data_IF_918536109221
#
_entry.id   IF_918536109221
#
_cell.length_a   1.000
_cell.length_b   1.000
_cell.length_c   1.000
_cell.angle_alpha   90.00
_cell.angle_beta   90.00
_cell.angle_gamma   90.00
#
_symmetry.space_group_name_H-M   'P 1'
#
loop_
_entity.id
_entity.type
_entity.pdbx_description
1 polymer ?
#
# COMPACT_ATOMS: atom_id res chain seq x y z
N UNK A 1 -15.67 42.38 -24.45
CA UNK A 1 -16.27 41.28 -24.00
C UNK A 1 -14.93 40.42 -23.59
N UNK A 2 -14.47 40.10 -22.76
CA UNK A 2 -13.35 39.18 -22.13
C UNK A 2 -13.41 37.69 -21.72
N UNK A 3 -12.50 36.79 -22.79
CA UNK A 3 -12.67 35.56 -23.05
C UNK A 3 -11.83 34.70 -21.67
N UNK A 4 -13.06 34.45 -20.99
CA UNK A 4 -12.47 33.66 -20.25
C UNK A 4 -11.43 31.95 -20.55
N UNK A 5 -9.85 32.27 -19.94
CA UNK A 5 -9.07 31.13 -20.56
C UNK A 5 -9.93 29.93 -19.76
N UNK A 6 -10.53 28.93 -19.75
CA UNK A 6 -10.36 27.74 -19.35
C UNK A 6 -9.44 27.24 -19.03
N UNK A 7 -8.53 27.09 -18.35
CA UNK A 7 -7.29 26.46 -17.86
C UNK A 7 -7.72 24.83 -17.42
N UNK A 8 -8.09 24.16 -18.72
CA UNK A 8 -7.70 23.02 -17.95
C UNK A 8 -6.71 21.91 -17.64
N UNK A 9 -6.73 21.98 -16.34
CA UNK A 9 -5.70 21.29 -15.55
C UNK A 9 -5.50 19.53 -15.77
N UNK A 10 -4.66 19.01 -15.57
CA UNK A 10 -4.07 17.95 -15.34
C UNK A 10 -5.42 16.79 -15.44
N UNK A 11 -6.10 15.79 -16.24
CA UNK A 11 -6.70 15.17 -16.04
C UNK A 11 -6.81 14.25 -15.10
N UNK A 12 -7.91 14.20 -14.64
CA UNK A 12 -7.48 13.50 -12.90
C UNK A 12 -8.09 12.22 -13.61
N UNK A 13 -7.09 11.44 -13.00
CA UNK A 13 -6.79 9.73 -13.28
C UNK A 13 -8.05 8.84 -12.74
N UNK A 14 -8.41 8.21 -13.89
CA UNK A 14 -9.77 7.24 -13.39
C UNK A 14 -9.46 7.22 -12.08
N UNK A 15 -10.42 7.35 -11.21
CA UNK A 15 -10.59 6.70 -9.49
C UNK A 15 -10.19 5.59 -9.28
N UNK A 16 -11.00 4.79 -9.88
CA UNK A 16 -11.07 3.20 -9.77
C UNK A 16 -9.57 2.12 -9.66
N UNK A 17 -7.91 2.89 -10.48
CA UNK A 17 -6.92 2.51 -10.36
C UNK A 17 -5.68 2.75 -9.32
N UNK A 18 -6.40 4.02 -8.43
CA UNK A 18 -5.54 4.42 -7.28
C UNK A 18 -5.93 3.57 -6.12
N UNK A 19 -4.03 3.04 -5.36
CA UNK A 19 -4.48 2.46 -4.04
C UNK A 19 -4.90 3.34 -2.67
N UNK A 20 -6.03 3.35 -2.61
CA UNK A 20 -6.53 4.58 -1.43
C UNK A 20 -7.26 3.94 -0.15
N UNK A 21 -7.62 2.69 0.29
CA UNK A 21 -7.00 1.88 1.55
C UNK A 21 -5.91 2.53 2.11
N UNK A 22 -5.94 2.90 3.63
CA UNK A 22 -4.91 3.09 4.35
C UNK A 22 -5.23 1.89 5.49
N UNK A 23 -4.12 1.12 6.56
CA UNK A 23 -4.00 0.73 6.86
C UNK A 23 -3.44 1.96 8.52
N UNK A 24 -4.11 1.89 10.05
CA UNK A 24 -3.77 2.63 10.74
C UNK A 24 -3.03 1.49 11.76
N UNK A 25 -1.87 2.05 12.22
CA UNK A 25 -1.04 0.78 12.84
C UNK A 25 -0.25 1.34 14.05
N UNK A 26 -0.20 1.19 15.48
CA UNK A 26 0.38 2.02 16.59
C UNK A 26 1.31 0.75 16.93
N UNK A 27 3.13 1.47 16.71
CA UNK A 27 4.12 0.53 17.01
C UNK A 27 5.01 0.99 17.93
N UNK A 28 5.65 0.35 18.57
CA UNK A 28 6.11 0.99 19.66
C UNK A 28 7.90 1.41 18.72
N UNK A 29 8.71 2.61 19.09
CA UNK A 29 9.44 3.23 18.66
C UNK A 29 10.35 2.14 18.15
N UNK A 30 11.16 1.32 18.80
CA UNK A 30 12.33 0.24 18.42
C UNK A 30 11.27 -0.77 17.41
N UNK A 31 10.14 -1.15 17.64
CA UNK A 31 9.86 -2.33 16.44
C UNK A 31 9.94 -1.10 14.90
N UNK A 32 9.40 -0.09 14.92
CA UNK A 32 9.34 0.73 13.73
C UNK A 32 10.96 0.87 13.11
N UNK A 33 11.55 1.16 13.79
CA UNK A 33 12.62 0.99 13.50
C UNK A 33 13.77 -0.15 13.13
N UNK A 34 13.53 -1.39 13.97
CA UNK A 34 13.60 -2.83 13.28
C UNK A 34 13.00 -2.92 11.83
N UNK A 35 11.64 -2.62 11.59
CA UNK A 35 10.92 -2.83 10.41
C UNK A 35 11.65 -1.84 8.95
N UNK A 36 12.08 -0.47 9.85
CA UNK A 36 12.37 0.46 9.19
C UNK A 36 14.30 -0.14 8.13
N UNK A 37 15.06 -0.99 9.32
CA UNK A 37 16.23 -1.06 9.06
C UNK A 37 16.24 -2.99 7.83
N UNK A 38 14.96 -3.44 8.29
CA UNK A 38 14.71 -4.84 7.40
C UNK A 38 14.24 -4.45 6.32
N UNK A 39 13.72 -3.36 5.90
CA UNK A 39 13.37 -3.00 5.11
C UNK A 39 14.57 -2.08 4.07
N UNK A 40 15.09 -1.62 4.34
CA UNK A 40 16.76 -1.12 3.96
C UNK A 40 17.04 -2.09 3.20
N UNK A 41 17.35 -3.15 4.41
CA UNK A 41 18.77 -4.62 3.87
C UNK A 41 17.74 -5.24 2.77
N UNK A 42 16.70 -5.14 2.57
CA UNK A 42 16.06 -5.80 1.29
C UNK A 42 15.75 -4.69 -0.25
N UNK A 43 15.96 -3.34 0.24
CA UNK A 43 16.29 -2.43 -0.97
C UNK A 43 14.96 -1.87 -1.37
N UNK A 44 14.07 -2.26 -0.49
CA UNK A 44 12.34 -2.05 -0.49
C UNK A 44 12.13 -0.43 0.47
N UNK A 45 11.22 0.55 0.43
CA UNK A 45 10.78 1.20 0.95
C UNK A 45 9.78 0.62 2.01
N UNK A 46 9.30 1.31 3.06
CA UNK A 46 9.27 0.49 4.50
C UNK A 46 7.84 -0.10 4.24
N UNK A 47 7.01 0.96 3.62
CA UNK A 47 5.52 0.53 3.61
C UNK A 47 5.42 -0.30 2.37
N UNK A 48 6.49 -0.94 1.48
CA UNK A 48 6.00 -1.95 -0.01
C UNK A 48 6.49 -2.75 0.59
N UNK A 49 7.77 -3.11 1.29
CA UNK A 49 8.28 -4.37 2.32
C UNK A 49 7.26 -4.71 3.61
N UNK A 50 6.80 -4.02 4.02
CA UNK A 50 5.56 -4.56 5.31
C UNK A 50 4.36 -5.08 4.46
N UNK A 51 4.10 -3.97 3.40
CA UNK A 51 2.73 -5.15 1.96
C UNK A 51 3.16 -5.98 1.53
N UNK A 52 4.16 -6.47 1.37
CA UNK A 52 4.70 -7.35 0.72
C UNK A 52 4.81 -8.71 1.96
N UNK A 53 5.35 -8.72 3.13
CA UNK A 53 5.14 -9.39 4.09
C UNK A 53 4.06 -9.77 4.80
N UNK A 54 3.28 -8.70 4.97
CA UNK A 54 1.79 -8.97 5.80
C UNK A 54 0.96 -9.98 4.11
N UNK A 55 0.90 -9.55 3.13
CA UNK A 55 0.64 -10.25 1.90
C UNK A 55 0.78 -11.75 1.80
N UNK A 56 2.42 -11.71 1.58
CA UNK A 56 2.84 -13.38 1.86
C UNK A 56 2.24 -14.19 3.14
N UNK A 57 2.15 -13.46 4.59
CA UNK A 57 1.73 -13.93 5.54
C UNK A 57 0.35 -14.40 5.58
N UNK A 58 -0.40 -13.12 5.16
CA UNK A 58 -2.35 -13.70 4.96
C UNK A 58 -2.45 -14.40 3.60
N UNK A 59 -1.58 -15.02 2.84
CA UNK A 59 -1.85 -15.86 1.66
C UNK A 59 -1.92 -17.14 2.73
N UNK A 60 -0.46 -16.87 3.22
CA UNK A 60 -0.02 -18.50 3.98
C UNK A 60 -1.13 -19.04 4.67
N UNK A 61 -1.96 -18.15 5.60
CA UNK A 61 -2.59 -18.01 6.68
C UNK A 61 -4.35 -18.70 6.17
N UNK A 62 -4.66 -17.66 5.17
CA UNK A 62 -6.18 -18.55 4.42
C UNK A 62 -5.97 -19.36 3.77
N UNK A 63 -4.84 -19.56 2.75
CA UNK A 63 -5.25 -21.07 2.24
C UNK A 63 -5.01 -21.65 3.14
N UNK A 64 -3.89 -22.17 4.39
CA UNK A 64 -3.86 -22.83 5.08
C UNK A 64 -5.07 -23.35 6.09
N UNK A 65 -6.19 -22.30 6.04
CA UNK A 65 -7.24 -22.68 7.07
C UNK A 65 -8.47 -22.63 5.64
N UNK A 66 -8.25 -23.26 4.69
CA UNK A 66 -9.38 -23.57 3.48
C UNK A 66 -10.12 -22.22 3.25
N UNK A 67 -9.84 -21.13 3.52
CA UNK A 67 -10.07 -19.72 2.65
C UNK A 67 -9.61 -19.10 1.48
N UNK A 68 -10.61 -18.50 0.83
CA UNK A 68 -10.38 -17.68 -0.38
C UNK A 68 -9.07 -16.73 0.12
N UNK A 69 -8.16 -16.48 -1.01
CA UNK A 69 -7.44 -15.01 -0.77
C UNK A 69 -8.15 -13.97 -1.63
N UNK A 70 -9.16 -13.04 -0.94
CA UNK A 70 -9.45 -12.05 -1.46
C UNK A 70 -9.04 -10.96 -2.79
N UNK A 71 -7.48 -11.39 -3.08
CA UNK A 71 -6.90 -10.08 -3.68
C UNK A 71 -5.55 -10.62 -4.30
N UNK A 72 -5.97 -12.57 -4.20
CA UNK A 72 -5.33 -12.90 -5.43
C UNK A 72 -5.98 -13.82 -6.92
N UNK A 73 -7.60 -13.45 -6.79
CA UNK A 73 -8.79 -13.39 -7.89
C UNK A 73 -8.52 -12.84 -8.99
#
# INVERSE_FOLDING_TARGET
>A
MAIHKNNRGRPRKRLGNMKSASVLLRLEPSEKQAFAQAAELAGAPLAVWMRERLRRTAVSELRGAGRVVPFLD
#
